data_IF_935081078091
#
_entry.id   IF_935081078091
#
_cell.length_a   1.000
_cell.length_b   1.000
_cell.length_c   1.000
_cell.angle_alpha   90.00
_cell.angle_beta   90.00
_cell.angle_gamma   90.00
#
_symmetry.space_group_name_H-M   'P 1'
#
loop_
_entity.id
_entity.type
_entity.pdbx_description
1 polymer ?
2 non-polymer ?
3 non-polymer ?
4 non-polymer ?
5 non-polymer ?
6 water ?
#
# COMPACT_ATOMS: atom_id res chain seq x y z
N UNK A 1 15.25 -14.66 -23.78
CA UNK A 1 16.52 -15.20 -23.21
C UNK A 1 16.30 -15.51 -21.74
N UNK A 2 17.01 -16.51 -21.25
CA UNK A 2 17.00 -16.84 -19.83
C UNK A 2 18.23 -16.19 -19.22
N UNK A 3 18.04 -15.42 -18.14
CA UNK A 3 19.12 -14.73 -17.44
C UNK A 3 19.28 -15.25 -16.06
N UNK A 4 20.48 -15.08 -15.55
CA UNK A 4 20.78 -15.39 -14.16
C UNK A 4 20.85 -14.13 -13.29
N UNK A 5 21.20 -13.00 -13.90
CA UNK A 5 21.35 -11.73 -13.24
C UNK A 5 20.49 -10.71 -13.96
N UNK A 6 19.90 -9.78 -13.19
CA UNK A 6 19.12 -8.68 -13.78
C UNK A 6 19.09 -7.53 -12.79
N UNK A 7 19.84 -6.46 -13.05
CA UNK A 7 20.02 -5.40 -12.07
C UNK A 7 20.62 -6.00 -10.82
N UNK A 8 19.97 -5.80 -9.68
CA UNK A 8 20.42 -6.41 -8.45
C UNK A 8 19.76 -7.74 -8.10
N UNK A 9 18.98 -8.33 -9.02
CA UNK A 9 18.34 -9.62 -8.81
C UNK A 9 19.27 -10.74 -9.35
N UNK A 10 19.26 -11.85 -8.62
CA UNK A 10 20.08 -13.03 -8.94
C UNK A 10 19.20 -14.25 -8.72
N UNK A 11 19.17 -15.12 -9.71
CA UNK A 11 18.53 -16.43 -9.57
C UNK A 11 19.04 -17.12 -8.30
N UNK A 12 18.11 -17.73 -7.58
CA UNK A 12 18.29 -18.38 -6.26
C UNK A 12 18.13 -17.45 -5.05
N UNK A 13 17.97 -16.15 -5.25
CA UNK A 13 17.72 -15.28 -4.12
C UNK A 13 16.31 -15.56 -3.52
N UNK A 14 16.20 -15.30 -2.22
CA UNK A 14 14.95 -15.32 -1.50
C UNK A 14 14.17 -14.09 -1.92
N UNK A 15 12.86 -14.24 -2.06
CA UNK A 15 12.04 -13.13 -2.58
C UNK A 15 10.60 -13.26 -2.08
N UNK A 16 9.85 -12.16 -2.17
CA UNK A 16 8.41 -12.21 -2.02
C UNK A 16 7.75 -12.11 -3.38
N UNK A 17 6.69 -12.92 -3.55
CA UNK A 17 5.87 -12.92 -4.75
C UNK A 17 4.39 -12.72 -4.46
N UNK A 18 3.70 -12.04 -5.36
CA UNK A 18 2.26 -11.80 -5.25
C UNK A 18 1.53 -13.02 -5.79
N UNK A 19 0.64 -13.59 -4.99
CA UNK A 19 -0.25 -14.67 -5.49
C UNK A 19 -1.53 -14.10 -6.07
N UNK A 20 -2.32 -14.96 -6.72
CA UNK A 20 -3.58 -14.55 -7.29
C UNK A 20 -4.62 -14.12 -6.26
N UNK A 21 -4.46 -14.58 -5.03
CA UNK A 21 -5.28 -14.07 -3.90
C UNK A 21 -4.98 -12.61 -3.54
N UNK A 22 -3.94 -12.02 -4.16
CA UNK A 22 -3.45 -10.65 -3.88
C UNK A 22 -2.66 -10.54 -2.58
N UNK A 23 -2.47 -11.63 -1.85
CA UNK A 23 -1.53 -11.64 -0.73
C UNK A 23 -0.14 -12.06 -1.22
N UNK A 24 0.89 -11.65 -0.49
CA UNK A 24 2.27 -11.94 -0.89
C UNK A 24 2.93 -12.96 0.00
N UNK A 25 3.81 -13.75 -0.60
CA UNK A 25 4.39 -14.89 0.05
C UNK A 25 5.84 -15.14 -0.30
N UNK A 26 6.57 -15.71 0.65
CA UNK A 26 8.00 -15.98 0.51
C UNK A 26 8.25 -17.10 -0.50
N UNK A 27 9.34 -16.95 -1.23
CA UNK A 27 9.71 -17.90 -2.27
C UNK A 27 11.15 -17.67 -2.67
N UNK A 28 11.53 -18.37 -3.72
CA UNK A 28 12.84 -18.31 -4.31
C UNK A 28 12.70 -17.93 -5.79
N UNK A 29 13.58 -17.06 -6.26
CA UNK A 29 13.61 -16.70 -7.66
C UNK A 29 14.36 -17.82 -8.39
N UNK A 30 13.63 -18.53 -9.24
CA UNK A 30 14.19 -19.68 -9.98
C UNK A 30 14.52 -19.40 -11.44
N UNK A 31 13.97 -18.33 -12.03
CA UNK A 31 14.35 -17.97 -13.41
C UNK A 31 14.02 -16.51 -13.65
N UNK A 32 14.74 -15.94 -14.60
CA UNK A 32 14.49 -14.59 -15.11
C UNK A 32 14.44 -14.74 -16.63
N UNK A 33 13.35 -14.30 -17.23
CA UNK A 33 13.10 -14.47 -18.67
C UNK A 33 12.86 -13.11 -19.33
N UNK A 34 13.52 -12.86 -20.47
CA UNK A 34 13.24 -11.66 -21.24
C UNK A 34 12.35 -12.05 -22.40
N UNK A 35 11.26 -11.31 -22.59
CA UNK A 35 10.34 -11.46 -23.71
C UNK A 35 10.32 -10.10 -24.41
N UNK A 36 11.18 -9.94 -25.41
CA UNK A 36 11.36 -8.65 -26.07
C UNK A 36 12.05 -7.65 -25.17
N UNK A 37 11.44 -6.46 -24.94
CA UNK A 37 11.97 -5.54 -23.95
C UNK A 37 11.43 -5.82 -22.53
N UNK A 38 10.47 -6.75 -22.42
CA UNK A 38 9.87 -7.14 -21.16
C UNK A 38 10.73 -8.12 -20.38
N UNK A 39 10.47 -8.19 -19.07
CA UNK A 39 11.09 -9.18 -18.20
C UNK A 39 10.04 -9.88 -17.33
N UNK A 40 10.25 -11.17 -17.09
CA UNK A 40 9.42 -11.94 -16.20
C UNK A 40 10.29 -12.71 -15.23
N UNK A 41 9.72 -12.97 -14.06
CA UNK A 41 10.43 -13.55 -12.95
C UNK A 41 9.68 -14.77 -12.44
N UNK A 42 10.33 -15.94 -12.51
CA UNK A 42 9.72 -17.17 -12.03
C UNK A 42 10.04 -17.42 -10.58
N UNK A 43 9.00 -17.52 -9.75
CA UNK A 43 9.13 -17.72 -8.29
C UNK A 43 8.53 -19.07 -7.89
N UNK A 44 9.31 -19.85 -7.17
CA UNK A 44 8.82 -21.06 -6.50
C UNK A 44 8.51 -20.67 -5.08
N UNK A 45 7.23 -20.71 -4.74
CA UNK A 45 6.80 -20.37 -3.38
C UNK A 45 7.19 -21.46 -2.37
N UNK A 46 7.39 -21.07 -1.13
CA UNK A 46 7.84 -21.99 -0.08
C UNK A 46 6.88 -23.15 0.17
N UNK A 47 5.59 -22.87 0.21
CA UNK A 47 4.60 -23.90 0.46
C UNK A 47 4.03 -24.34 -0.87
N UNK A 48 3.09 -23.56 -1.41
CA UNK A 48 2.37 -23.95 -2.60
C UNK A 48 2.72 -23.06 -3.78
N UNK A 49 3.29 -23.65 -4.84
CA UNK A 49 3.22 -23.11 -6.22
C UNK A 49 4.47 -22.52 -6.88
N UNK A 50 4.36 -22.37 -8.20
CA UNK A 50 5.31 -21.63 -9.05
C UNK A 50 4.47 -20.58 -9.77
N UNK A 51 5.00 -19.38 -9.93
CA UNK A 51 4.34 -18.35 -10.74
C UNK A 51 5.39 -17.63 -11.57
N UNK A 52 4.99 -17.22 -12.77
CA UNK A 52 5.79 -16.34 -13.62
C UNK A 52 5.23 -14.92 -13.48
N UNK A 53 6.01 -14.03 -12.85
CA UNK A 53 5.50 -12.69 -12.42
C UNK A 53 6.20 -11.52 -13.06
N UNK A 54 5.47 -10.43 -13.28
CA UNK A 54 6.09 -9.14 -13.66
C UNK A 54 6.91 -8.61 -12.48
N UNK A 55 7.86 -7.73 -12.76
CA UNK A 55 8.77 -7.22 -11.73
C UNK A 55 8.11 -6.35 -10.66
N UNK A 56 6.93 -5.82 -10.98
CA UNK A 56 6.15 -5.06 -9.98
C UNK A 56 5.32 -6.00 -9.06
N UNK A 57 5.38 -7.33 -9.30
CA UNK A 57 4.75 -8.34 -8.48
C UNK A 57 5.69 -9.26 -7.71
N UNK A 58 6.94 -8.78 -7.57
CA UNK A 58 7.91 -9.36 -6.67
C UNK A 58 8.47 -8.24 -5.79
N UNK A 59 8.91 -8.61 -4.60
CA UNK A 59 9.43 -7.71 -3.60
C UNK A 59 10.64 -8.34 -2.93
N UNK A 60 11.58 -7.50 -2.53
CA UNK A 60 12.76 -7.98 -1.80
C UNK A 60 12.39 -8.48 -0.41
N UNK A 61 13.07 -9.52 0.05
CA UNK A 61 12.80 -10.10 1.36
C UNK A 61 13.67 -9.41 2.42
N UNK A 62 13.60 -8.08 2.50
CA UNK A 62 14.25 -7.35 3.57
C UNK A 62 13.53 -6.03 3.74
N UNK A 63 13.82 -5.34 4.83
CA UNK A 63 13.19 -4.06 5.12
C UNK A 63 14.02 -2.92 4.53
N UNK A 64 13.36 -1.98 3.84
CA UNK A 64 14.13 -0.94 3.19
C UNK A 64 14.68 0.07 4.23
N UNK A 65 15.87 0.64 3.98
CA UNK A 65 16.26 1.78 4.81
C UNK A 65 15.31 2.97 4.55
N UNK A 66 15.09 3.80 5.57
CA UNK A 66 14.22 4.99 5.46
C UNK A 66 14.55 5.90 4.27
N UNK A 67 15.84 6.03 3.96
CA UNK A 67 16.28 6.91 2.86
C UNK A 67 15.89 6.43 1.46
N UNK A 68 15.42 5.19 1.33
CA UNK A 68 15.02 4.66 0.02
C UNK A 68 13.53 4.75 -0.19
N UNK A 69 12.78 5.20 0.82
CA UNK A 69 11.33 5.27 0.69
C UNK A 69 10.89 6.72 0.55
N UNK A 70 10.08 6.97 -0.46
CA UNK A 70 9.45 8.26 -0.72
C UNK A 70 7.93 8.15 -0.65
N UNK A 71 7.27 9.30 -0.57
CA UNK A 71 5.87 9.36 -0.90
C UNK A 71 5.69 8.87 -2.34
N UNK A 72 4.80 7.90 -2.50
CA UNK A 72 4.59 7.20 -3.77
C UNK A 72 5.33 5.87 -3.92
N UNK A 73 6.24 5.54 -3.00
CA UNK A 73 6.97 4.28 -3.12
C UNK A 73 5.99 3.11 -3.05
N UNK A 74 6.23 2.12 -3.87
CA UNK A 74 5.43 0.91 -3.92
C UNK A 74 6.02 -0.14 -2.97
N UNK A 75 5.19 -0.61 -2.05
CA UNK A 75 5.67 -1.51 -1.00
C UNK A 75 4.67 -2.62 -0.78
N UNK A 76 5.19 -3.63 -0.09
CA UNK A 76 4.37 -4.65 0.52
C UNK A 76 4.44 -4.40 2.02
N UNK A 77 3.29 -4.46 2.69
CA UNK A 77 3.27 -4.21 4.12
C UNK A 77 2.42 -5.23 4.88
N UNK A 78 2.77 -5.41 6.14
CA UNK A 78 1.98 -6.25 7.06
C UNK A 78 0.60 -5.63 7.29
N UNK A 79 -0.45 -6.45 7.17
CA UNK A 79 -1.86 -6.02 7.14
C UNK A 79 -2.57 -6.89 8.19
N UNK A 80 -3.30 -6.23 9.10
CA UNK A 80 -3.99 -6.89 10.22
C UNK A 80 -5.48 -6.90 9.97
N UNK A 85 -2.08 -11.85 10.24
CA UNK A 85 -0.93 -11.24 9.54
C UNK A 85 -0.85 -11.66 8.08
N UNK A 86 -1.31 -10.78 7.19
CA UNK A 86 -1.12 -10.94 5.74
C UNK A 86 -0.13 -9.89 5.21
N UNK A 87 0.50 -10.20 4.08
CA UNK A 87 1.30 -9.20 3.33
C UNK A 87 0.51 -8.73 2.11
N UNK A 88 0.32 -7.42 2.01
CA UNK A 88 -0.53 -6.81 1.01
C UNK A 88 0.20 -5.59 0.44
N UNK A 89 -0.01 -5.30 -0.84
CA UNK A 89 0.63 -4.19 -1.48
C UNK A 89 -0.03 -2.85 -1.16
N UNK A 90 0.79 -1.82 -1.17
CA UNK A 90 0.31 -0.46 -1.03
C UNK A 90 1.30 0.57 -1.48
N UNK A 91 1.01 1.82 -1.13
CA UNK A 91 1.77 2.99 -1.51
C UNK A 91 2.10 3.77 -0.25
N UNK A 92 3.33 4.26 -0.14
CA UNK A 92 3.73 5.12 0.98
C UNK A 92 3.10 6.50 0.83
N UNK A 93 2.29 6.88 1.82
CA UNK A 93 1.59 8.17 1.84
C UNK A 93 2.29 9.22 2.71
N UNK A 94 3.04 8.78 3.71
CA UNK A 94 3.82 9.65 4.58
C UNK A 94 5.03 8.88 5.00
N UNK A 95 6.16 9.59 5.14
CA UNK A 95 7.35 9.03 5.73
C UNK A 95 7.50 9.55 7.19
N UNK A 96 8.42 8.94 7.98
CA UNK A 96 8.49 9.30 9.40
C UNK A 96 8.76 10.77 9.67
N UNK A 97 7.96 11.36 10.54
CA UNK A 97 8.19 12.72 10.98
C UNK A 97 7.66 12.90 12.41
N UNK A 98 7.84 14.08 12.97
CA UNK A 98 7.47 14.30 14.37
C UNK A 98 5.95 14.16 14.51
N UNK A 99 5.21 14.77 13.60
CA UNK A 99 3.76 14.75 13.67
C UNK A 99 3.11 13.35 13.52
N UNK A 100 3.77 12.37 12.89
CA UNK A 100 3.21 11.00 12.84
C UNK A 100 3.90 10.00 13.79
N UNK A 101 4.70 10.52 14.73
CA UNK A 101 5.43 9.71 15.70
C UNK A 101 6.39 8.75 15.02
N UNK A 102 7.02 9.25 13.96
CA UNK A 102 8.06 8.53 13.22
C UNK A 102 7.60 7.19 12.62
N UNK A 103 6.45 7.22 11.95
CA UNK A 103 5.91 6.01 11.32
C UNK A 103 5.69 6.29 9.83
N UNK A 104 5.51 5.23 9.06
CA UNK A 104 5.09 5.36 7.66
C UNK A 104 3.59 5.19 7.54
N UNK A 105 2.92 6.06 6.79
CA UNK A 105 1.50 5.88 6.51
C UNK A 105 1.41 5.12 5.17
N UNK A 106 0.67 4.01 5.18
CA UNK A 106 0.46 3.19 4.01
C UNK A 106 -1.01 3.25 3.54
N UNK A 107 -1.18 3.51 2.25
CA UNK A 107 -2.50 3.36 1.60
C UNK A 107 -2.44 2.03 0.83
N UNK A 108 -3.16 1.04 1.33
CA UNK A 108 -3.18 -0.31 0.71
C UNK A 108 -4.03 -0.27 -0.55
N UNK A 109 -3.79 -1.23 -1.46
CA UNK A 109 -4.49 -1.26 -2.74
C UNK A 109 -6.01 -1.38 -2.61
N UNK A 110 -6.49 -1.96 -1.52
CA UNK A 110 -7.94 -2.09 -1.29
C UNK A 110 -8.57 -0.84 -0.62
N UNK A 111 -7.77 0.19 -0.36
CA UNK A 111 -8.27 1.43 0.27
C UNK A 111 -8.05 1.52 1.77
N UNK A 112 -7.62 0.45 2.43
CA UNK A 112 -7.27 0.49 3.86
C UNK A 112 -6.05 1.41 4.13
N UNK A 113 -6.07 2.18 5.22
CA UNK A 113 -4.98 3.09 5.58
C UNK A 113 -4.46 2.74 6.95
N UNK A 114 -3.15 2.60 7.10
CA UNK A 114 -2.56 2.27 8.39
C UNK A 114 -1.14 2.84 8.53
N UNK A 115 -0.79 3.24 9.77
CA UNK A 115 0.57 3.55 10.12
C UNK A 115 1.29 2.25 10.42
N UNK A 116 2.51 2.13 9.90
CA UNK A 116 3.40 0.99 10.14
C UNK A 116 4.83 1.43 10.42
N UNK A 117 5.64 0.51 10.92
CA UNK A 117 7.05 0.77 11.12
C UNK A 117 7.82 0.17 9.94
N UNK A 118 9.09 0.52 9.85
CA UNK A 118 9.99 0.02 8.81
C UNK A 118 10.07 -1.50 8.79
N UNK A 119 9.96 -2.13 9.96
CA UNK A 119 10.02 -3.58 10.05
C UNK A 119 8.80 -4.29 9.51
N UNK A 120 7.76 -3.54 9.14
CA UNK A 120 6.58 -4.10 8.56
C UNK A 120 6.50 -3.92 7.03
N UNK A 121 7.55 -3.41 6.41
CA UNK A 121 7.58 -3.04 4.97
C UNK A 121 8.61 -3.82 4.18
N UNK A 122 8.28 -4.10 2.91
CA UNK A 122 9.19 -4.73 1.94
C UNK A 122 9.10 -3.93 0.65
N UNK A 123 10.23 -3.59 0.01
CA UNK A 123 10.13 -2.81 -1.23
C UNK A 123 9.85 -3.66 -2.46
N UNK A 124 8.95 -3.20 -3.30
CA UNK A 124 8.72 -3.89 -4.59
C UNK A 124 9.95 -3.74 -5.49
N UNK A 125 10.34 -4.82 -6.19
CA UNK A 125 11.63 -4.87 -6.95
C UNK A 125 11.67 -3.93 -8.15
N UNK A 126 10.64 -3.95 -8.96
CA UNK A 126 10.63 -3.19 -10.20
C UNK A 126 9.27 -2.47 -10.29
N UNK A 127 9.09 -1.43 -9.49
CA UNK A 127 7.79 -0.72 -9.53
C UNK A 127 7.60 -0.05 -10.88
N UNK A 128 6.35 0.20 -11.24
CA UNK A 128 6.07 1.02 -12.44
C UNK A 128 6.55 2.45 -12.26
N UNK A 129 6.87 3.11 -13.36
CA UNK A 129 7.37 4.48 -13.32
C UNK A 129 6.35 5.40 -12.57
N UNK A 130 5.09 5.30 -12.95
CA UNK A 130 4.00 5.82 -12.17
C UNK A 130 3.50 4.69 -11.29
N UNK A 131 3.88 4.73 -10.01
CA UNK A 131 3.79 3.54 -9.17
C UNK A 131 2.36 3.07 -8.95
N UNK A 132 1.41 3.99 -9.04
CA UNK A 132 -0.01 3.73 -8.83
C UNK A 132 -0.69 3.03 -10.03
N UNK A 133 -0.02 2.97 -11.18
CA UNK A 133 -0.65 2.43 -12.39
C UNK A 133 -0.93 0.91 -12.34
N UNK A 134 -0.45 0.19 -11.34
CA UNK A 134 -0.86 -1.21 -11.17
C UNK A 134 -1.90 -1.41 -10.05
N UNK A 135 -2.53 -0.35 -9.59
CA UNK A 135 -3.67 -0.46 -8.67
C UNK A 135 -4.91 -0.80 -9.52
N UNK A 136 -5.58 -1.91 -9.21
CA UNK A 136 -6.70 -2.47 -10.03
C UNK A 136 -7.94 -1.57 -10.16
N UNK A 137 -8.42 -1.03 -9.04
CA UNK A 137 -9.64 -0.23 -9.01
C UNK A 137 -9.33 1.19 -9.47
N UNK A 138 -10.03 1.66 -10.49
CA UNK A 138 -9.80 2.98 -11.06
C UNK A 138 -10.10 4.11 -10.07
N UNK A 139 -11.09 3.96 -9.19
CA UNK A 139 -11.36 4.99 -8.19
C UNK A 139 -10.16 5.13 -7.24
N UNK A 140 -9.62 3.97 -6.84
CA UNK A 140 -8.47 3.93 -5.93
C UNK A 140 -7.21 4.47 -6.61
N UNK A 141 -6.97 4.03 -7.84
CA UNK A 141 -5.82 4.48 -8.63
C UNK A 141 -5.83 5.99 -8.85
N UNK A 142 -7.00 6.54 -9.18
CA UNK A 142 -7.11 7.99 -9.38
C UNK A 142 -6.87 8.80 -8.11
N UNK A 143 -7.35 8.31 -6.97
CA UNK A 143 -7.13 9.00 -5.70
C UNK A 143 -5.62 9.04 -5.41
N UNK A 144 -4.96 7.89 -5.59
CA UNK A 144 -3.53 7.79 -5.29
C UNK A 144 -2.72 8.70 -6.22
N UNK A 145 -3.00 8.68 -7.51
CA UNK A 145 -2.35 9.59 -8.46
C UNK A 145 -2.46 11.05 -8.03
N UNK A 146 -3.67 11.45 -7.67
CA UNK A 146 -3.88 12.84 -7.23
C UNK A 146 -3.13 13.16 -5.94
N UNK A 147 -3.20 12.27 -4.95
CA UNK A 147 -2.52 12.47 -3.70
C UNK A 147 -0.98 12.59 -3.87
N UNK A 148 -0.39 11.60 -4.55
CA UNK A 148 1.07 11.52 -4.68
C UNK A 148 1.61 12.73 -5.48
N UNK A 149 0.93 13.07 -6.56
CA UNK A 149 1.40 14.15 -7.43
C UNK A 149 1.18 15.54 -6.82
N UNK A 150 0.16 15.70 -5.97
CA UNK A 150 -0.12 17.00 -5.34
C UNK A 150 0.73 17.20 -4.09
N UNK A 151 1.19 16.09 -3.49
CA UNK A 151 1.99 16.14 -2.29
C UNK A 151 3.16 17.11 -2.49
N UNK A 152 3.49 17.98 -1.52
CA UNK A 152 2.98 18.02 -0.14
C UNK A 152 1.71 18.84 0.12
N UNK A 153 1.03 19.28 -0.91
CA UNK A 153 -0.27 19.94 -0.81
C UNK A 153 -1.35 18.87 -0.46
N UNK A 154 -1.82 18.89 0.78
CA UNK A 154 -2.80 17.89 1.31
C UNK A 154 -3.90 18.58 2.11
N UNK A 155 -4.99 18.95 1.44
CA UNK A 155 -6.13 19.52 2.16
C UNK A 155 -6.68 18.45 3.10
N UNK A 156 -6.80 18.78 4.38
CA UNK A 156 -7.38 17.88 5.36
C UNK A 156 -8.40 18.60 6.20
N UNK A 157 -9.34 17.85 6.75
CA UNK A 157 -10.31 18.42 7.71
C UNK A 157 -9.72 18.30 9.12
N UNK A 158 -9.88 19.36 9.90
CA UNK A 158 -9.44 19.37 11.28
C UNK A 158 -10.60 18.81 12.05
N UNK A 159 -10.40 17.70 12.73
CA UNK A 159 -11.48 17.06 13.48
C UNK A 159 -11.01 16.88 14.91
N UNK A 160 -11.96 16.84 15.84
CA UNK A 160 -11.65 16.63 17.23
C UNK A 160 -12.54 15.52 17.77
N UNK A 161 -12.04 14.83 18.79
CA UNK A 161 -12.81 13.75 19.39
C UNK A 161 -14.14 14.28 19.88
N UNK A 162 -15.18 13.49 19.69
CA UNK A 162 -16.56 13.83 20.06
C UNK A 162 -17.36 14.56 19.02
N UNK A 163 -16.71 15.06 17.99
CA UNK A 163 -17.38 15.84 16.95
C UNK A 163 -18.29 14.93 16.14
N UNK A 164 -19.51 15.44 15.89
CA UNK A 164 -20.49 14.74 15.10
C UNK A 164 -20.34 15.14 13.64
N UNK A 165 -20.21 14.17 12.76
CA UNK A 165 -20.07 14.42 11.32
C UNK A 165 -20.90 13.42 10.54
N UNK A 166 -21.01 13.63 9.23
CA UNK A 166 -21.54 12.58 8.35
C UNK A 166 -20.38 11.95 7.61
N UNK A 167 -20.39 10.63 7.51
CA UNK A 167 -19.35 9.90 6.81
C UNK A 167 -20.00 9.04 5.72
N UNK A 168 -19.43 9.08 4.53
CA UNK A 168 -19.91 8.25 3.40
C UNK A 168 -19.51 6.81 3.57
N UNK A 169 -20.42 5.89 3.26
CA UNK A 169 -20.11 4.46 3.19
C UNK A 169 -21.11 3.81 2.24
N UNK A 170 -20.63 3.01 1.29
CA UNK A 170 -21.50 2.33 0.28
C UNK A 170 -22.55 3.25 -0.32
N UNK A 171 -22.10 4.43 -0.74
CA UNK A 171 -22.88 5.37 -1.50
C UNK A 171 -23.82 6.30 -0.78
N UNK A 172 -23.91 6.23 0.55
CA UNK A 172 -24.82 7.06 1.32
C UNK A 172 -24.09 7.67 2.54
N UNK A 173 -24.68 8.70 3.13
CA UNK A 173 -24.05 9.46 4.25
C UNK A 173 -24.61 8.99 5.57
N UNK A 174 -23.75 8.73 6.55
CA UNK A 174 -24.17 8.13 7.82
C UNK A 174 -23.80 9.02 8.97
N UNK A 175 -24.67 9.11 9.97
CA UNK A 175 -24.33 9.87 11.15
C UNK A 175 -23.18 9.14 11.88
N UNK A 176 -22.19 9.91 12.30
CA UNK A 176 -20.98 9.33 12.85
C UNK A 176 -20.36 10.29 13.81
N UNK A 177 -19.43 9.76 14.60
CA UNK A 177 -18.74 10.53 15.62
C UNK A 177 -17.26 10.27 15.55
N UNK A 178 -16.48 11.32 15.67
CA UNK A 178 -15.04 11.19 15.76
C UNK A 178 -14.68 10.62 17.14
N UNK A 179 -14.01 9.48 17.12
CA UNK A 179 -13.57 8.83 18.35
C UNK A 179 -12.18 9.21 18.81
N UNK A 180 -11.26 9.35 17.85
CA UNK A 180 -9.83 9.54 18.10
C UNK A 180 -9.18 10.06 16.81
N UNK A 181 -8.08 10.80 16.94
CA UNK A 181 -7.29 11.25 15.81
C UNK A 181 -5.85 10.76 16.05
N UNK A 182 -5.24 10.23 15.00
CA UNK A 182 -3.83 9.74 15.06
C UNK A 182 -3.15 10.22 13.78
N UNK A 183 -2.35 11.29 13.89
CA UNK A 183 -1.75 11.93 12.72
C UNK A 183 -2.75 12.32 11.66
N UNK A 184 -2.57 11.76 10.47
CA UNK A 184 -3.44 12.06 9.35
C UNK A 184 -4.70 11.17 9.27
N UNK A 185 -4.91 10.29 10.23
CA UNK A 185 -6.05 9.36 10.25
C UNK A 185 -7.00 9.75 11.38
N UNK A 186 -8.28 9.44 11.17
CA UNK A 186 -9.35 9.65 12.18
C UNK A 186 -10.14 8.35 12.32
N UNK A 187 -10.41 7.97 13.57
CA UNK A 187 -11.21 6.81 13.90
C UNK A 187 -12.65 7.28 14.06
N UNK A 188 -13.53 6.80 13.18
CA UNK A 188 -14.93 7.22 13.09
C UNK A 188 -15.77 6.09 13.57
N UNK A 189 -16.75 6.41 14.45
CA UNK A 189 -17.75 5.47 14.90
C UNK A 189 -19.02 5.78 14.11
N UNK A 190 -19.53 4.79 13.37
CA UNK A 190 -20.83 4.90 12.70
C UNK A 190 -21.93 4.63 13.74
N UNK A 191 -22.80 5.61 13.96
CA UNK A 191 -23.74 5.54 15.08
C UNK A 191 -24.83 4.44 14.90
N UNK A 192 -25.26 4.17 13.67
CA UNK A 192 -26.25 3.10 13.43
C UNK A 192 -25.78 1.71 13.79
N UNK A 193 -24.58 1.32 13.33
CA UNK A 193 -24.10 -0.04 13.57
C UNK A 193 -23.06 -0.14 14.69
N UNK A 194 -22.64 1.00 15.26
CA UNK A 194 -21.66 1.07 16.35
C UNK A 194 -20.36 0.30 16.08
N UNK A 195 -19.84 0.51 14.88
CA UNK A 195 -18.58 -0.05 14.46
C UNK A 195 -17.69 1.11 13.99
N UNK A 196 -16.37 0.91 14.10
CA UNK A 196 -15.36 1.95 13.84
C UNK A 196 -14.55 1.68 12.59
N UNK A 197 -14.05 2.75 11.97
CA UNK A 197 -13.10 2.65 10.87
C UNK A 197 -12.10 3.79 10.97
N UNK A 198 -10.83 3.51 10.64
CA UNK A 198 -9.84 4.57 10.47
C UNK A 198 -9.86 5.11 9.05
N UNK A 199 -9.98 6.42 8.88
CA UNK A 199 -10.12 7.09 7.60
C UNK A 199 -9.12 8.25 7.49
N UNK A 200 -8.52 8.41 6.30
CA UNK A 200 -7.59 9.49 6.04
C UNK A 200 -8.35 10.82 6.16
N UNK A 201 -7.76 11.80 6.87
CA UNK A 201 -8.46 13.10 7.10
C UNK A 201 -8.64 13.97 5.86
N UNK A 202 -7.95 13.63 4.77
CA UNK A 202 -8.21 14.28 3.49
C UNK A 202 -9.23 13.60 2.61
N UNK A 203 -9.86 12.52 3.09
CA UNK A 203 -10.92 11.82 2.35
C UNK A 203 -12.17 12.65 2.13
N UNK A 204 -12.70 12.64 0.90
CA UNK A 204 -13.97 13.31 0.62
C UNK A 204 -15.17 12.58 1.27
N UNK A 205 -14.94 11.40 1.82
CA UNK A 205 -15.96 10.71 2.62
C UNK A 205 -16.36 11.39 3.92
N UNK A 206 -15.57 12.37 4.37
CA UNK A 206 -15.76 13.04 5.64
C UNK A 206 -16.47 14.38 5.40
N UNK A 207 -17.62 14.58 6.04
CA UNK A 207 -18.34 15.84 5.90
C UNK A 207 -18.72 16.39 7.26
N UNK A 208 -17.84 17.22 7.85
CA UNK A 208 -18.21 17.93 9.11
C UNK A 208 -19.32 19.00 9.00
N UNK A 209 -19.51 19.59 7.80
CA UNK A 209 -20.51 20.67 7.60
C UNK A 209 -21.81 20.11 7.02
N UNK A 210 -22.88 20.15 7.82
CA UNK A 210 -24.21 19.67 7.42
C UNK A 210 -25.29 20.39 8.22
X LIG B 1 -6.60 5.14 -0.32
X LIG B 1 -6.86 4.64 -1.58
X LIG B 1 -8.13 4.64 -2.09
X LIG B 1 -10.04 6.21 0.69
X LIG B 1 -9.19 5.17 -1.34
X LIG B 1 -8.93 5.68 -0.08
X LIG B 1 -11.78 6.35 2.02
X LIG B 1 -10.98 5.51 1.41
X LIG B 1 -11.11 4.02 1.43
X LIG B 1 -10.34 7.53 0.89
X LIG B 1 -9.63 8.66 0.24
X LIG B 1 -11.37 7.63 1.69
X LIG B 1 -9.03 6.81 4.09
X LIG B 1 -8.75 5.64 3.89
X LIG B 1 -9.28 4.54 4.75
X LIG B 1 -7.97 5.26 2.86
X LIG B 1 -7.38 6.13 1.88
X LIG B 1 -7.64 5.67 0.46
X LIG C 1 -28.00 7.60 9.92
X LIG C 1 -28.90 6.48 9.58
X LIG C 1 -28.16 8.70 8.93
X LIG C 1 -26.61 7.13 9.87
X LIG C 1 -28.37 8.12 11.25
X LIG D 1 1.73 -10.56 -13.86
X LIG D 1 1.26 -11.96 -13.87
X LIG D 1 2.34 -10.22 -15.16
X LIG D 1 0.59 -9.63 -13.67
X LIG D 1 2.71 -10.49 -12.72
X LIG E 1 4.69 -17.58 3.64
X LIG E 1 5.51 -18.68 3.07
X LIG E 1 3.26 -17.81 3.27
X LIG E 1 5.16 -16.27 3.10
X LIG E 1 4.88 -17.55 5.12
X LIG F 1 13.42 -15.88 5.10
X LIG F 1 14.44 -16.16 4.07
X LIG F 1 12.40 -16.94 5.05
X LIG F 1 12.75 -14.57 4.90
X LIG F 1 14.07 -15.80 6.45
X LIG G 1 10.51 5.58 -5.72
X LIG G 1 10.40 4.56 -4.75
X LIG G 1 9.36 5.46 -6.67
X LIG G 1 9.53 4.19 -7.28
X LIG H 1 -3.01 3.09 12.02
X LIG I 1 11.46 -5.66 -14.77
X LIG J 1 -6.59 16.36 16.97
X LIG K 1 13.94 10.16 1.55
X LIG L 1 6.87 -6.49 12.53
X LIG M 1 10.33 -0.93 14.52
X LIG N 1 10.23 -10.40 8.75
#
# INVERSE_FOLDING_TARGET
ENLYFQGDLIVSMRILGKKRTKTWHKGTLIAIQTVGPGKKYKVKFDNKGKSLLSGNHIAYDYHPPADKLYVGSRVVAKYKDGNQVWLYAGIVAETPNVKNKLRFLIFFDDGYASYVTQSELYPICRPLKKTWEDIEDISCRDFIEEYVTAYPNRPMVLLKSGQLIKTEWEGTWWKSRVEEVDGSLVRILFLDDKRCEWIYRGSTRLEPMFSMK
BWM C4 C5 C6 N1 C7 C8 N2 C9 C10 C11 C12 N3 O C1 C N C2 C3
SO4 S O1 O2 O3 O4
SO4 S O1 O2 O3 O4
SO4 S O1 O2 O3 O4
SO4 S O1 O2 O3 O4
EDO C1 O1 C2 O2
UNX UNK
UNX UNK
UNX UNK
UNX UNK
UNX UNK
UNX UNK
UNX UNK
#
